data_IF_537936089513
#
_entry.id   IF_537936089513
#
_cell.length_a   1.000
_cell.length_b   1.000
_cell.length_c   1.000
_cell.angle_alpha   90.00
_cell.angle_beta   90.00
_cell.angle_gamma   90.00
#
_symmetry.space_group_name_H-M   'P 1'
#
loop_
_entity.id
_entity.type
_entity.pdbx_description
1 polymer ?
#
# COMPACT_ATOMS: atom_id res chain seq x y z
N UNK A 1 11.54 17.22 10.50
CA UNK A 1 11.39 15.68 10.47
C UNK A 1 12.45 14.78 10.96
N UNK A 2 11.56 13.60 11.33
CA UNK A 2 12.70 12.81 12.23
C UNK A 2 13.80 11.80 11.21
N UNK A 3 13.15 11.55 10.03
CA UNK A 3 14.17 11.10 9.36
C UNK A 3 15.24 11.72 8.39
N UNK A 4 16.33 11.42 8.43
CA UNK A 4 17.57 11.94 8.40
C UNK A 4 18.94 11.18 7.44
N UNK A 5 18.78 11.77 6.46
CA UNK A 5 20.05 11.10 5.09
C UNK A 5 21.36 11.30 6.06
N UNK A 6 22.04 10.11 5.87
CA UNK A 6 23.37 10.23 6.85
C UNK A 6 24.46 9.56 5.78
N UNK A 7 25.24 10.97 5.10
CA UNK A 7 25.85 10.74 3.94
C UNK A 7 27.63 10.37 4.19
N UNK A 8 28.04 10.58 5.29
CA UNK A 8 29.31 10.39 5.75
C UNK A 8 30.42 9.06 5.62
N UNK A 9 29.68 7.90 5.63
CA UNK A 9 30.01 7.05 5.07
C UNK A 9 30.02 6.46 3.44
N UNK A 10 29.53 7.18 2.82
CA UNK A 10 29.45 7.77 1.22
C UNK A 10 30.82 7.92 0.85
N UNK A 11 31.13 9.08 1.48
CA UNK A 11 32.51 10.12 1.55
C UNK A 11 33.41 9.90 0.67
N UNK A 12 34.03 8.49 1.11
CA UNK A 12 35.13 7.87 0.75
C UNK A 12 35.02 7.28 -0.61
N UNK A 13 33.41 7.01 -1.29
CA UNK A 13 33.41 6.86 -2.57
C UNK A 13 33.43 7.78 -3.75
N UNK A 14 32.13 9.00 -2.87
CA UNK A 14 31.83 10.00 -3.95
C UNK A 14 32.49 11.32 -3.37
N UNK A 15 33.13 11.82 -4.02
CA UNK A 15 33.90 13.24 -3.88
C UNK A 15 32.61 14.37 -3.77
N UNK A 16 32.97 15.61 -3.29
CA UNK A 16 32.25 16.82 -3.47
C UNK A 16 31.41 16.63 -4.88
N UNK A 17 32.44 17.11 -5.81
CA UNK A 17 32.29 17.97 -7.01
C UNK A 17 31.50 16.66 -7.93
N UNK A 18 31.51 16.10 -7.26
CA UNK A 18 30.41 14.42 -8.22
C UNK A 18 28.78 14.69 -7.66
N UNK A 19 28.64 15.34 -6.56
CA UNK A 19 27.32 15.82 -5.97
C UNK A 19 26.94 17.06 -6.64
N UNK A 20 28.25 18.20 -6.69
CA UNK A 20 27.93 19.14 -7.51
C UNK A 20 27.84 18.96 -8.91
N UNK A 21 28.50 18.73 -9.64
CA UNK A 21 27.94 17.62 -11.02
C UNK A 21 26.41 17.17 -11.34
N UNK A 22 25.67 16.84 -10.54
CA UNK A 22 24.18 16.13 -10.57
C UNK A 22 23.30 17.49 -10.37
N UNK A 23 23.67 18.58 -9.89
CA UNK A 23 22.55 18.92 -9.45
C UNK A 23 21.71 19.64 -10.41
N UNK A 24 22.12 20.18 -11.83
CA UNK A 24 21.61 20.16 -12.59
C UNK A 24 20.41 19.04 -13.15
N UNK A 25 21.14 17.83 -13.65
CA UNK A 25 20.07 16.61 -13.77
C UNK A 25 18.77 16.45 -12.42
N UNK A 26 19.34 16.67 -11.33
CA UNK A 26 18.54 16.65 -9.69
C UNK A 26 17.19 17.54 -10.50
N UNK A 27 17.93 18.89 -10.49
CA UNK A 27 16.86 19.96 -10.45
C UNK A 27 16.25 20.24 -12.25
N UNK A 28 16.07 19.37 -12.96
CA UNK A 28 15.55 18.81 -14.40
C UNK A 28 14.73 17.77 -13.83
N UNK A 29 14.98 16.92 -12.94
CA UNK A 29 13.93 15.99 -12.65
C UNK A 29 12.65 16.31 -11.69
N UNK A 30 13.42 17.38 -11.15
CA UNK A 30 12.10 18.07 -10.11
C UNK A 30 11.52 18.87 -11.21
N UNK A 31 11.74 19.24 -11.91
CA UNK A 31 11.07 20.09 -12.72
C UNK A 31 9.91 19.21 -13.51
N UNK A 32 10.40 18.25 -14.08
CA UNK A 32 9.80 17.37 -14.70
C UNK A 32 9.00 16.73 -13.87
N UNK A 33 9.04 16.62 -12.49
CA UNK A 33 7.93 16.25 -11.83
C UNK A 33 6.71 17.23 -11.29
N UNK A 34 7.26 18.36 -11.05
CA UNK A 34 6.54 19.42 -10.58
C UNK A 34 5.83 20.23 -11.94
N UNK A 35 6.01 20.19 -12.76
CA UNK A 35 5.51 20.44 -14.45
C UNK A 35 4.93 19.36 -14.91
N UNK A 36 5.17 18.38 -14.62
CA UNK A 36 4.09 16.64 -14.90
C UNK A 36 4.19 16.78 -16.23
N UNK A 37 5.80 16.95 -16.95
CA UNK A 37 5.72 16.99 -18.60
C UNK A 37 7.05 16.20 -19.06
N UNK A 38 7.64 15.15 -17.78
CA UNK A 38 7.88 14.02 -17.97
C UNK A 38 7.41 13.14 -18.77
N UNK A 39 8.19 11.51 -18.60
CA UNK A 39 7.69 10.30 -19.65
C UNK A 39 6.99 9.82 -18.33
N UNK A 40 5.70 9.11 -18.43
CA UNK A 40 5.08 8.86 -17.72
C UNK A 40 4.13 9.04 -16.37
N UNK A 41 4.35 10.77 -17.04
CA UNK A 41 3.80 12.19 -16.19
C UNK A 41 1.47 11.31 -15.95
N UNK A 42 1.31 10.36 -16.67
CA UNK A 42 -0.16 9.88 -16.68
C UNK A 42 -0.29 9.75 -14.87
N UNK A 43 0.90 8.80 -14.27
CA UNK A 43 1.31 8.17 -12.64
C UNK A 43 1.53 8.80 -11.72
N UNK A 44 1.17 10.12 -11.84
CA UNK A 44 2.00 11.33 -11.16
C UNK A 44 0.74 11.02 -9.66
N UNK A 45 -0.11 10.69 -9.52
CA UNK A 45 -0.73 11.18 -8.62
C UNK A 45 -0.42 11.17 -7.04
N UNK A 46 0.53 10.88 -7.21
CA UNK A 46 1.10 9.86 -5.77
C UNK A 46 1.96 11.56 -5.57
N UNK A 47 2.07 12.34 -6.20
CA UNK A 47 3.01 13.41 -5.74
C UNK A 47 2.32 14.52 -4.44
N UNK A 48 0.85 14.78 -4.98
CA UNK A 48 -0.12 15.46 -3.75
C UNK A 48 -1.03 14.76 -3.40
N UNK A 49 -0.83 13.14 -3.43
CA UNK A 49 -2.08 12.21 -2.70
C UNK A 49 -2.31 13.08 -1.16
N UNK A 50 -0.81 13.62 -0.19
CA UNK A 50 -0.65 13.06 0.80
C UNK A 50 -1.59 14.55 1.63
N UNK A 51 -1.40 15.24 0.31
CA UNK A 51 -2.44 16.75 0.64
C UNK A 51 -3.95 16.89 -0.03
N UNK A 52 -4.33 16.04 -1.17
CA UNK A 52 -5.56 16.21 -1.67
C UNK A 52 -6.24 14.35 -1.74
N UNK A 53 -6.10 14.19 -0.93
CA UNK A 53 -6.61 12.59 -0.70
C UNK A 53 -8.59 12.83 -0.48
N UNK A 54 -9.34 12.11 -1.43
CA UNK A 54 -10.62 12.50 -1.30
C UNK A 54 -10.97 12.23 0.56
N UNK A 55 -11.11 13.71 1.11
CA UNK A 55 -11.43 13.25 2.57
C UNK A 55 -12.53 12.40 3.14
N UNK A 56 -13.95 12.14 1.92
CA UNK A 56 -15.08 11.60 2.21
C UNK A 56 -14.64 10.05 2.44
N UNK A 57 -13.59 9.91 1.30
CA UNK A 57 -13.63 8.18 0.82
C UNK A 57 -12.45 7.75 2.07
N UNK A 58 -11.83 9.23 2.62
CA UNK A 58 -10.88 8.43 3.61
C UNK A 58 -11.85 8.34 5.39
N UNK A 59 -13.19 9.21 5.33
CA UNK A 59 -13.92 9.26 6.47
C UNK A 59 -14.50 7.41 6.09
N UNK A 60 -14.97 6.92 4.88
CA UNK A 60 -15.54 6.03 4.53
C UNK A 60 -14.95 4.70 5.16
N UNK A 61 -13.47 4.57 4.61
CA UNK A 61 -12.35 3.73 4.85
C UNK A 61 -12.27 3.76 6.49
N UNK A 62 -12.29 4.93 7.50
CA UNK A 62 -12.14 4.80 8.58
C UNK A 62 -13.57 4.35 8.93
N UNK A 63 -14.52 4.42 9.38
CA UNK A 63 -15.70 3.97 9.15
C UNK A 63 -16.19 2.50 8.79
N UNK A 64 -15.49 2.21 7.80
CA UNK A 64 -15.33 0.48 7.17
C UNK A 64 -14.66 -0.32 8.15
N UNK A 65 -13.26 0.47 8.22
CA UNK A 65 -12.15 -0.69 9.50
C UNK A 65 -13.23 -1.27 11.07
N UNK A 66 -13.54 0.41 11.21
CA UNK A 66 -14.74 0.05 12.75
C UNK A 66 -15.96 -1.15 12.45
N UNK A 67 -16.54 -0.98 11.36
CA UNK A 67 -17.21 -1.93 10.92
C UNK A 67 -16.78 -3.19 10.97
N UNK A 68 -15.70 -3.50 10.44
CA UNK A 68 -14.60 -4.78 9.94
C UNK A 68 -14.24 -5.19 11.44
N UNK A 69 -13.66 -4.52 12.49
CA UNK A 69 -13.22 -4.94 13.84
C UNK A 69 -14.59 -5.19 14.61
N UNK A 70 -15.46 -4.63 14.41
CA UNK A 70 -16.51 -5.42 15.17
C UNK A 70 -17.31 -6.70 14.90
N UNK A 71 -17.21 -6.60 13.41
CA UNK A 71 -17.86 -7.87 13.00
C UNK A 71 -17.37 -9.11 12.82
N UNK A 72 -16.10 -8.86 12.93
CA UNK A 72 -15.15 -10.05 12.48
C UNK A 72 -13.52 -10.34 13.13
N UNK A 73 -13.38 -11.97 13.40
CA UNK A 73 -12.36 -12.02 14.07
C UNK A 73 -10.80 -11.82 12.94
N UNK A 74 -11.61 -12.35 11.76
CA UNK A 74 -10.63 -11.90 10.31
C UNK A 74 -10.72 -11.23 9.70
N UNK A 75 -9.99 -10.52 9.02
CA UNK A 75 -10.19 -10.07 7.80
C UNK A 75 -9.08 -10.41 6.93
N UNK A 76 -9.74 -10.54 5.36
CA UNK A 76 -8.89 -11.37 4.78
C UNK A 76 -8.31 -10.20 3.57
N UNK A 77 -7.24 -9.88 3.51
CA UNK A 77 -7.07 -8.93 2.20
C UNK A 77 -6.39 -10.21 0.83
N UNK A 78 -7.22 -9.71 -0.01
CA UNK A 78 -7.24 -10.19 -1.36
C UNK A 78 -6.57 -9.83 -2.19
N UNK A 79 -4.87 -9.49 -2.87
CA UNK A 79 -3.80 -8.57 -3.75
C UNK A 79 -3.01 -9.34 -3.63
N UNK A 80 -2.00 -8.72 -4.55
CA UNK A 80 -0.80 -8.95 -4.89
C UNK A 80 -0.16 -7.90 -5.17
N UNK A 81 1.39 -7.43 -5.43
CA UNK A 81 2.22 -6.70 -5.39
C UNK A 81 1.69 -5.09 -4.65
N UNK A 82 1.26 -4.32 -5.58
CA UNK A 82 1.26 -3.23 -4.80
C UNK A 82 0.23 -3.01 -3.75
N UNK A 83 -1.25 -3.92 -4.32
CA UNK A 83 -2.16 -4.33 -3.32
C UNK A 83 -1.66 -4.90 -2.14
N UNK A 84 -0.64 -5.44 -1.79
CA UNK A 84 -0.43 -6.19 -1.08
C UNK A 84 0.85 -5.80 0.13
N UNK A 85 1.99 -5.31 -1.18
CA UNK A 85 3.31 -5.15 0.31
C UNK A 85 3.15 -3.53 0.69
N UNK A 86 2.45 -2.86 0.42
CA UNK A 86 2.19 -1.53 1.56
C UNK A 86 1.48 -1.94 2.89
N UNK A 87 0.36 -2.55 1.99
CA UNK A 87 -0.14 -3.04 3.93
C UNK A 87 0.57 -3.83 4.69
N UNK A 88 0.93 -4.86 4.53
CA UNK A 88 1.75 -6.10 5.19
C UNK A 88 2.80 -5.06 5.49
N UNK A 89 3.46 -4.25 4.80
CA UNK A 89 4.89 -3.44 5.26
C UNK A 89 4.41 -2.84 6.85
N UNK A 90 3.29 -1.83 6.54
CA UNK A 90 3.00 -0.92 7.66
C UNK A 90 2.52 -1.41 8.72
N UNK A 91 1.42 -2.74 8.66
CA UNK A 91 1.21 -3.48 9.68
C UNK A 91 2.19 -4.70 11.04
N UNK A 92 2.99 -4.94 9.63
CA UNK A 92 4.32 -5.62 10.65
C UNK A 92 4.93 -4.21 11.22
N UNK A 93 5.13 -3.08 10.47
CA UNK A 93 6.49 -2.23 11.27
C UNK A 93 5.20 -1.42 12.20
N UNK A 94 4.25 -1.40 12.02
CA UNK A 94 3.48 -0.25 13.36
C UNK A 94 2.79 -1.02 14.12
N UNK A 95 2.90 -2.71 14.07
CA UNK A 95 2.08 -3.14 15.17
C UNK A 95 2.87 -4.42 15.92
N UNK A 96 3.10 -5.23 14.72
CA UNK A 96 4.34 -6.35 14.99
C UNK A 96 4.66 -7.19 13.80
N UNK A 97 5.17 -8.01 13.67
CA UNK A 97 5.74 -9.20 12.74
C UNK A 97 4.97 -10.72 13.24
N UNK A 98 4.49 -10.65 14.65
CA UNK A 98 3.59 -11.45 15.27
C UNK A 98 2.43 -11.24 15.58
N UNK A 99 1.77 -9.96 14.59
CA UNK A 99 0.43 -9.40 14.57
C UNK A 99 -0.80 -10.22 15.25
N UNK A 100 -0.67 -10.90 14.08
CA UNK A 100 -1.88 -12.05 14.69
C UNK A 100 -1.46 -12.95 15.65
N UNK A 101 -0.46 -12.91 16.19
CA UNK A 101 0.15 -14.11 17.22
C UNK A 101 -0.19 -13.26 19.19
N UNK A 102 -0.05 -12.28 18.71
CA UNK A 102 -0.44 -11.52 19.89
C UNK A 102 -1.78 -10.93 20.66
N UNK A 103 -1.53 -10.80 22.05
CA UNK A 103 -3.48 -10.93 22.32
C UNK A 103 -3.83 -9.27 21.59
N UNK A 104 -5.24 -8.87 21.11
CA UNK A 104 -5.59 -7.59 21.11
C UNK A 104 -6.82 -7.57 20.51
N UNK A 105 -7.65 -6.54 20.52
CA UNK A 105 -8.68 -6.43 20.10
C UNK A 105 -9.16 -5.68 18.75
N UNK A 106 -8.25 -6.17 18.13
CA UNK A 106 -8.24 -6.58 16.44
C UNK A 106 -8.40 -7.42 15.61
N UNK A 107 -9.13 -7.79 14.29
CA UNK A 107 -8.72 -8.90 13.90
C UNK A 107 -7.92 -9.49 13.77
N UNK A 108 -7.45 -10.92 13.41
CA UNK A 108 -6.44 -11.08 12.65
C UNK A 108 -6.51 -10.75 11.05
N UNK A 109 -5.42 -10.15 10.81
CA UNK A 109 -4.90 -9.86 9.20
C UNK A 109 -4.10 -11.21 8.40
N UNK A 110 -5.06 -11.67 7.44
CA UNK A 110 -4.50 -12.40 6.57
C UNK A 110 -4.29 -12.37 4.95
N UNK A 111 -3.45 -12.29 4.14
CA UNK A 111 -3.32 -11.91 2.93
C UNK A 111 -3.09 -13.03 2.08
N UNK A 112 -4.15 -13.41 0.93
CA UNK A 112 -3.74 -13.93 -0.03
C UNK A 112 -4.18 -14.14 -1.52
N UNK A 113 -3.91 -14.25 -2.38
CA UNK A 113 -3.96 -13.88 -3.95
C UNK A 113 -2.81 -13.21 -4.64
N UNK A 114 -1.66 -13.31 -3.18
CA UNK A 114 0.16 -12.74 -3.95
C UNK A 114 0.63 -13.92 -4.20
N UNK A 115 -0.22 -15.22 -4.34
CA UNK A 115 0.43 -16.42 -4.82
C UNK A 115 -0.84 -17.49 -5.63
N UNK A 116 -0.30 -18.48 -5.94
CA UNK A 116 -1.11 -19.63 -6.55
C UNK A 116 -1.10 -20.96 -6.01
N UNK A 117 -0.51 -20.97 -4.52
CA UNK A 117 -0.18 -22.00 -3.80
C UNK A 117 -1.63 -22.79 -3.31
N UNK A 118 -2.07 -24.17 -3.80
CA UNK A 118 -3.52 -24.42 -2.75
C UNK A 118 -2.75 -24.87 -1.52
N UNK A 119 -2.39 -25.27 -1.60
CA UNK A 119 -1.85 -25.75 0.25
C UNK A 119 -2.07 -24.26 0.61
N UNK A 120 -1.09 -23.23 0.41
CA UNK A 120 -1.46 -22.17 1.16
C UNK A 120 -2.82 -21.56 1.57
N UNK A 121 -3.62 -21.40 0.52
CA UNK A 121 -4.73 -20.96 0.13
C UNK A 121 -6.03 -22.24 1.30
N UNK A 122 -5.03 -23.08 1.16
CA UNK A 122 -6.34 -24.33 2.05
C UNK A 122 -6.13 -24.33 4.05
N UNK A 123 -4.21 -23.66 3.91
CA UNK A 123 -4.28 -23.45 5.43
C UNK A 123 -4.88 -22.06 5.94
N UNK A 124 -4.75 -21.11 5.01
CA UNK A 124 -5.90 -19.93 5.64
C UNK A 124 -7.36 -20.34 5.77
N UNK A 125 -8.08 -21.24 4.82
CA UNK A 125 -9.42 -21.64 4.70
C UNK A 125 -9.24 -22.30 5.79
N UNK A 126 -8.58 -23.55 6.67
CA UNK A 126 -8.85 -23.69 7.46
C UNK A 126 -8.51 -22.90 9.28
N UNK A 127 -7.61 -21.91 8.68
CA UNK A 127 -7.42 -21.04 10.21
C UNK A 127 -8.79 -20.17 10.46
N UNK A 128 -9.59 -19.97 8.92
CA UNK A 128 -11.17 -19.38 9.00
C UNK A 128 -12.27 -20.02 9.37
N UNK A 129 -12.24 -21.32 9.62
CA UNK A 129 -13.12 -22.42 10.28
C UNK A 129 -13.76 -21.64 11.44
N UNK A 130 -14.67 -22.03 11.90
CA UNK A 130 -14.89 -21.37 12.96
C UNK A 130 -15.23 -19.76 13.56
N UNK A 131 -14.46 -19.08 12.85
CA UNK A 131 -14.15 -17.99 12.37
C UNK A 131 -15.43 -16.89 12.07
N UNK A 132 -15.50 -15.60 12.22
CA UNK A 132 -16.39 -14.38 12.12
C UNK A 132 -15.45 -13.98 10.68
N UNK A 133 -15.80 -13.60 9.51
CA UNK A 133 -14.74 -13.19 8.68
C UNK A 133 -15.59 -11.87 7.70
N UNK A 134 -14.39 -10.81 7.66
CA UNK A 134 -14.73 -9.76 6.53
C UNK A 134 -13.91 -10.01 5.22
N UNK A 135 -14.13 -9.67 3.99
CA UNK A 135 -12.58 -9.59 2.92
C UNK A 135 -12.63 -8.67 2.24
N UNK A 136 -11.41 -8.24 1.97
CA UNK A 136 -11.08 -6.75 1.63
C UNK A 136 -10.58 -7.57 0.25
N UNK A 137 -10.97 -7.17 -0.98
CA UNK A 137 -10.48 -7.66 -2.54
C UNK A 137 -10.11 -6.59 -3.36
N UNK A 138 -8.54 -6.48 -3.44
CA UNK A 138 -7.99 -4.80 -4.09
C UNK A 138 -7.22 -5.37 -5.30
N UNK A 139 -7.56 -5.28 -6.33
CA UNK A 139 -7.37 -5.35 -7.93
C UNK A 139 -8.05 -4.05 -9.08
N UNK A 140 -6.89 -3.06 -9.61
CA UNK A 140 -7.47 -2.32 -10.38
C UNK A 140 -8.36 -2.67 -11.25
N UNK A 141 -7.59 -3.71 -11.80
CA UNK A 141 -8.54 -4.05 -13.16
C UNK A 141 -9.65 -5.28 -12.85
N UNK A 142 -9.31 -5.97 -11.57
CA UNK A 142 -10.14 -7.11 -11.18
C UNK A 142 -9.89 -8.67 -12.28
N UNK A 143 -8.59 -8.18 -12.79
CA UNK A 143 -8.27 -9.76 -14.37
C UNK A 143 -6.88 -10.27 -13.53
N UNK A 144 -6.09 -9.27 -12.82
CA UNK A 144 -5.18 -9.99 -12.17
C UNK A 144 -5.46 -11.21 -11.61
N UNK A 145 -4.70 -12.37 -12.37
CA UNK A 145 -4.89 -14.13 -12.07
C UNK A 145 -4.58 -14.43 -10.32
N UNK A 146 -4.06 -14.24 -9.89
CA UNK A 146 -3.64 -14.80 -8.49
C UNK A 146 -4.87 -14.32 -7.19
N UNK A 147 -5.17 -12.84 -7.35
CA UNK A 147 -5.98 -12.37 -6.48
C UNK A 147 -7.70 -12.33 -7.15
N UNK A 148 -7.93 -12.70 -8.22
CA UNK A 148 -9.05 -13.16 -9.46
C UNK A 148 -9.50 -14.91 -8.72
N UNK A 149 -8.65 -15.72 -8.09
CA UNK A 149 -8.50 -16.96 -8.18
C UNK A 149 -8.94 -17.09 -7.15
N UNK A 150 -8.21 -16.71 -5.96
CA UNK A 150 -8.13 -16.13 -4.69
C UNK A 150 -9.85 -16.16 -4.38
N UNK A 151 -10.16 -14.48 -4.89
CA UNK A 151 -11.76 -14.19 -4.64
C UNK A 151 -12.52 -14.91 -5.05
N UNK A 152 -12.80 -15.85 -5.70
CA UNK A 152 -13.39 -16.71 -6.47
C UNK A 152 -13.65 -17.77 -5.39
N UNK A 153 -12.93 -18.04 -4.55
CA UNK A 153 -13.07 -19.26 -3.40
C UNK A 153 -13.25 -18.21 -2.23
N UNK A 154 -13.04 -17.35 -2.24
CA UNK A 154 -13.61 -16.48 -0.76
C UNK A 154 -15.07 -16.01 -0.86
N UNK A 155 -15.33 -15.11 -2.35
CA UNK A 155 -16.46 -15.12 -2.43
C UNK A 155 -17.64 -16.19 -1.91
N UNK A 156 -17.60 -17.75 -2.73
CA UNK A 156 -18.44 -18.50 -2.80
C UNK A 156 -18.35 -18.82 -1.27
N UNK A 157 -16.86 -18.98 -0.29
CA UNK A 157 -17.23 -19.65 0.86
C UNK A 157 -18.19 -18.22 2.12
N UNK A 158 -17.88 -16.86 1.61
CA UNK A 158 -18.53 -16.25 2.22
C UNK A 158 -20.26 -16.05 2.26
N UNK A 159 -20.39 -16.26 0.72
CA UNK A 159 -22.13 -16.41 0.33
C UNK A 159 -22.46 -18.20 0.97
N UNK A 160 -21.91 -19.25 0.64
CA UNK A 160 -22.16 -19.96 1.61
C UNK A 160 -22.18 -19.90 2.88
N UNK A 161 -21.60 -19.15 3.24
CA UNK A 161 -21.58 -19.30 5.16
C UNK A 161 -22.83 -18.11 5.49
N UNK A 162 -22.55 -16.72 4.65
CA UNK A 162 -23.61 -16.01 5.04
C UNK A 162 -24.59 -15.33 4.64
N UNK A 163 -24.89 -16.23 3.53
CA UNK A 163 -25.93 -16.05 2.66
C UNK A 163 -25.63 -14.62 1.57
N UNK A 164 -25.85 -14.59 0.76
CA UNK A 164 -25.48 -13.10 -0.32
C UNK A 164 -25.83 -12.16 0.32
N UNK A 165 -26.94 -11.88 0.86
CA UNK A 165 -27.41 -10.53 1.87
C UNK A 165 -26.23 -10.17 2.83
N UNK A 166 -25.99 -11.20 3.78
CA UNK A 166 -24.97 -10.59 4.87
C UNK A 166 -23.23 -10.41 4.13
N UNK A 167 -23.05 -11.29 3.52
CA UNK A 167 -21.68 -11.40 2.42
C UNK A 167 -21.43 -10.06 1.93
N UNK A 168 -22.54 -9.64 1.42
CA UNK A 168 -22.02 -8.22 0.65
C UNK A 168 -22.07 -7.12 1.30
N UNK A 169 -22.56 -7.28 2.43
CA UNK A 169 -21.94 -6.23 4.01
C UNK A 169 -20.55 -6.41 4.49
N UNK A 170 -19.94 -7.52 4.05
CA UNK A 170 -18.70 -8.39 4.60
C UNK A 170 -17.78 -8.21 3.59
N UNK A 171 -17.79 -7.94 2.19
CA UNK A 171 -17.04 -8.25 1.51
C UNK A 171 -16.94 -6.20 0.94
N UNK A 172 -15.35 -6.03 0.70
CA UNK A 172 -15.32 -4.69 0.18
C UNK A 172 -14.36 -4.65 -0.54
N UNK A 173 -14.10 -4.19 -1.90
CA UNK A 173 -13.34 -3.94 -3.33
C UNK A 173 -12.89 -2.63 -3.34
N UNK A 174 -11.59 -2.83 -3.32
CA UNK A 174 -10.88 -1.74 -3.80
C UNK A 174 -10.15 -1.71 -4.98
N UNK A 175 -10.49 -0.83 -6.15
CA UNK A 175 -10.87 -1.32 -7.90
C UNK A 175 -10.83 0.16 -8.08
N UNK A 176 -10.58 0.29 -9.43
CA UNK A 176 -11.17 1.20 -10.19
C UNK A 176 -12.19 1.83 -9.97
N UNK A 177 -12.16 3.35 -10.53
CA UNK A 177 -13.51 4.06 -9.76
C UNK A 177 -14.72 3.58 -11.17
N UNK A 178 -14.56 3.03 -12.50
CA UNK A 178 -15.78 3.19 -13.09
C UNK A 178 -15.36 1.85 -13.90
N UNK A 179 -14.31 1.46 -14.04
CA UNK A 179 -14.25 -0.02 -15.31
C UNK A 179 -13.59 -1.14 -14.16
N UNK A 180 -13.27 -2.71 -15.58
CA UNK A 180 -13.21 -3.41 -14.76
C UNK A 180 -13.75 -4.40 -14.41
N UNK A 181 -13.81 -6.08 -14.08
CA UNK A 181 -14.41 -6.85 -13.80
C UNK A 181 -14.48 -7.02 -12.02
N UNK A 182 -13.71 -6.17 -11.82
CA UNK A 182 -14.21 -6.06 -9.89
C UNK A 182 -15.21 -5.04 -9.72
N UNK A 183 -15.12 -3.97 -10.29
CA UNK A 183 -16.10 -2.59 -10.40
C UNK A 183 -17.59 -3.18 -10.75
N UNK A 184 -17.49 -3.96 -12.10
CA UNK A 184 -18.55 -4.50 -12.44
C UNK A 184 -19.57 -5.25 -11.60
N UNK A 185 -18.44 -6.42 -11.31
CA UNK A 185 -19.03 -7.60 -10.10
C UNK A 185 -19.73 -6.41 -8.54
N UNK A 186 -18.73 -5.87 -8.21
CA UNK A 186 -19.14 -4.89 -7.13
C UNK A 186 -20.44 -4.06 -7.22
N UNK A 187 -20.60 -3.86 -8.35
CA UNK A 187 -21.82 -2.71 -8.35
C UNK A 187 -23.25 -3.86 -8.79
N UNK A 188 -22.82 -4.61 -9.40
CA UNK A 188 -23.81 -6.17 -9.72
C UNK A 188 -24.11 -6.72 -7.98
N UNK A 189 -23.50 -7.03 -7.20
CA UNK A 189 -23.41 -7.89 -5.87
C UNK A 189 -24.02 -6.83 -4.60
N UNK A 190 -23.53 -4.96 -4.42
CA UNK A 190 -23.89 -4.11 -4.25
C UNK A 190 -22.64 -3.87 -2.77
N UNK A 191 -21.34 -4.36 -3.13
CA UNK A 191 -20.58 -4.39 -2.48
C UNK A 191 -19.72 -2.70 -2.32
N UNK A 192 -19.24 -2.52 -0.86
CA UNK A 192 -18.60 -1.44 -0.70
C UNK A 192 -17.61 -1.00 -1.20
N UNK A 193 -17.44 -0.21 -2.18
CA UNK A 193 -16.14 0.37 -3.43
C UNK A 193 -15.17 1.35 -2.62
N UNK A 194 -13.95 1.26 -2.73
CA UNK A 194 -13.33 2.10 -2.99
C UNK A 194 -12.19 2.10 -3.74
N UNK A 195 -11.62 3.50 -4.06
CA UNK A 195 -11.35 4.08 -5.70
C UNK A 195 -9.56 3.81 -5.50
N UNK A 196 -8.95 3.21 -6.63
CA UNK A 196 -7.66 2.96 -7.06
C UNK A 196 -7.34 4.36 -8.10
N UNK A 197 -7.21 5.50 -7.51
CA UNK A 197 -6.93 6.54 -8.61
C UNK A 197 -5.87 6.45 -9.83
N UNK A 198 -6.82 6.84 -11.26
CA UNK A 198 -6.14 5.95 -12.41
C UNK A 198 -4.58 6.79 -12.61
N UNK A 199 -4.72 7.74 -11.73
CA UNK A 199 -3.17 8.52 -12.21
C UNK A 199 -2.10 7.74 -10.61
N UNK A 200 -2.57 7.09 -9.88
CA UNK A 200 -1.33 6.74 -8.95
C UNK A 200 -1.24 5.11 -8.92
N UNK A 201 0.16 4.71 -9.52
CA UNK A 201 0.35 2.95 -9.77
C UNK A 201 0.55 2.77 -8.62
N UNK A 202 -0.04 1.00 -8.88
CA UNK A 202 0.14 0.21 -7.85
C UNK A 202 1.24 0.32 -6.68
N UNK A 203 2.45 0.56 -7.15
CA UNK A 203 3.71 0.30 -6.41
C UNK A 203 3.58 1.84 -5.41
N UNK A 204 2.80 2.81 -5.70
CA UNK A 204 2.56 3.77 -4.50
C UNK A 204 1.26 3.92 -4.10
N UNK A 205 0.43 3.02 -4.17
CA UNK A 205 -0.89 3.03 -3.66
C UNK A 205 -1.28 2.56 -2.17
N UNK A 206 -0.36 2.54 -1.31
CA UNK A 206 -0.43 2.75 0.22
C UNK A 206 -0.93 3.20 0.88
N UNK A 207 -0.90 4.88 0.80
CA UNK A 207 -1.90 6.15 0.81
C UNK A 207 -3.45 6.04 0.64
N UNK A 208 -3.92 4.93 -0.12
CA UNK A 208 -4.78 4.83 -0.72
C UNK A 208 -6.00 4.31 0.07
N UNK A 209 -7.06 3.72 -0.05
CA UNK A 209 -7.64 2.43 0.15
C UNK A 209 -7.10 1.03 -0.02
N UNK A 210 -6.42 1.12 -0.74
CA UNK A 210 -5.71 0.14 -1.10
C UNK A 210 -4.75 -0.68 0.54
N UNK A 211 -4.07 0.64 1.09
CA UNK A 211 -3.07 0.27 2.34
C UNK A 211 -4.08 0.62 3.39
N UNK A 212 -4.78 2.03 3.31
CA UNK A 212 -5.42 2.47 4.56
C UNK A 212 -6.26 1.44 5.20
N UNK A 213 -7.36 0.91 4.47
CA UNK A 213 -8.49 0.28 4.84
C UNK A 213 -7.37 -0.89 5.90
N UNK A 214 -6.56 -1.73 5.44
CA UNK A 214 -6.04 -3.30 6.09
C UNK A 214 -5.38 -2.29 7.38
N UNK A 215 -4.55 -1.45 7.41
CA UNK A 215 -3.86 -0.73 7.90
C UNK A 215 -5.17 -0.22 9.17
N UNK A 216 -6.02 0.30 9.20
CA UNK A 216 -7.03 0.70 9.75
C UNK A 216 -7.81 0.23 10.84
N UNK A 217 -7.62 -1.12 9.66
CA UNK A 217 -8.25 -2.48 10.89
C UNK A 217 -7.46 -2.90 11.85
N UNK A 218 -6.13 -3.09 11.55
CA UNK A 218 -4.78 -3.27 12.46
C UNK A 218 -5.06 -2.72 13.54
N UNK A 219 -5.45 -1.52 13.79
CA UNK A 219 -5.55 -0.19 14.85
C UNK A 219 -4.46 0.35 14.72
N UNK A 220 -4.15 0.58 13.72
CA UNK A 220 -2.82 1.94 13.10
C UNK A 220 -3.35 3.11 13.17
N UNK A 221 -3.26 4.38 13.48
CA UNK A 221 -3.64 5.18 13.14
C UNK A 221 -3.25 5.87 11.99
N UNK A 222 -4.37 5.99 11.35
CA UNK A 222 -3.82 6.30 9.85
C UNK A 222 -4.27 7.57 9.68
N UNK A 223 -4.99 8.18 10.53
CA UNK A 223 -4.28 10.16 10.36
C UNK A 223 -2.84 10.53 10.58
N UNK A 224 -2.33 9.67 11.67
CA UNK A 224 -1.22 10.20 11.51
C UNK A 224 -0.43 9.90 10.38
N UNK A 225 -0.48 8.72 10.10
CA UNK A 225 0.25 8.48 8.80
C UNK A 225 0.07 9.23 7.44
N UNK A 226 -0.89 10.44 7.50
CA UNK A 226 -1.80 11.00 6.54
C UNK A 226 -0.73 12.25 6.77
N UNK A 227 -0.94 12.57 8.31
CA UNK A 227 -0.22 14.15 8.67
C UNK A 227 1.28 13.76 8.45
N UNK A 228 1.73 12.19 8.34
CA UNK A 228 3.44 12.36 8.10
C UNK A 228 3.32 12.30 6.72
N UNK A 229 3.02 12.03 6.01
CA UNK A 229 2.91 12.26 4.45
C UNK A 229 2.80 12.77 3.93
N UNK A 230 1.98 13.96 4.68
CA UNK A 230 1.93 15.51 3.97
C UNK A 230 2.79 16.19 4.94
N UNK A 231 3.37 16.01 5.53
CA UNK A 231 4.50 17.06 6.32
C UNK A 231 6.14 16.35 5.83
N UNK A 232 6.22 15.35 5.46
CA UNK A 232 7.19 14.79 3.95
C UNK A 232 6.99 15.34 2.92
N UNK A 233 5.75 15.65 2.37
CA UNK A 233 5.35 16.55 1.07
C UNK A 233 6.04 17.61 1.03
N UNK A 234 5.81 18.53 2.56
CA UNK A 234 6.39 19.83 2.63
C UNK A 234 7.49 19.97 2.70
N UNK A 235 7.91 18.92 3.55
CA UNK A 235 9.85 19.21 3.40
C UNK A 235 10.58 19.29 2.51
N UNK A 236 10.06 18.03 1.23
CA UNK A 236 10.55 17.64 0.23
C UNK A 236 10.18 18.12 -0.90
N UNK A 237 9.15 19.27 -0.93
CA UNK A 237 9.10 19.86 -2.40
C UNK A 237 9.66 20.74 -2.99
N UNK A 238 10.73 21.25 -2.25
CA UNK A 238 11.78 22.29 -2.93
C UNK A 238 12.71 21.34 -4.14
N UNK A 239 13.12 22.36 -4.68
CA UNK A 239 14.46 22.27 -5.44
C UNK A 239 15.96 22.74 -4.34
N UNK A 240 16.30 22.03 -3.27
CA UNK A 240 17.13 22.03 -2.70
C UNK A 240 18.35 21.61 -2.35
N UNK A 241 18.23 20.02 -3.03
CA UNK A 241 19.07 19.25 -2.60
C UNK A 241 18.70 18.60 -1.21
N UNK A 242 17.32 18.74 -0.66
CA UNK A 242 16.97 17.60 0.30
C UNK A 242 17.38 15.96 0.59
N UNK A 243 17.23 15.48 1.53
CA UNK A 243 17.72 14.59 1.77
C UNK A 243 17.09 13.18 0.85
N UNK A 244 15.90 13.59 0.44
CA UNK A 244 15.47 12.13 -0.89
C UNK A 244 16.12 12.80 -2.10
N UNK A 245 16.64 14.17 -2.64
CA UNK A 245 17.48 14.23 -3.43
C UNK A 245 18.80 13.72 -3.53
N UNK A 246 19.50 13.97 -2.52
CA UNK A 246 20.77 13.97 -2.16
C UNK A 246 20.16 11.74 -2.33
N UNK A 247 19.52 11.53 -1.89
CA UNK A 247 19.67 9.83 -1.67
C UNK A 247 19.21 9.18 -3.15
N UNK A 248 18.43 10.18 -4.11
CA UNK A 248 18.32 9.92 -5.53
C UNK A 248 20.01 9.71 -6.12
N UNK A 249 20.17 11.35 -5.98
CA UNK A 249 21.55 11.34 -6.77
C UNK A 249 23.06 10.85 -6.01
N UNK A 250 22.77 10.06 -5.09
CA UNK A 250 23.86 9.31 -4.19
C UNK A 250 24.13 7.74 -4.94
N UNK A 251 22.38 7.27 -5.14
CA UNK A 251 22.93 6.24 -6.09
C UNK A 251 22.38 6.13 -6.96
N UNK A 252 22.69 7.08 -7.67
CA UNK A 252 22.69 7.33 -9.63
C UNK A 252 24.39 7.30 -9.77
N UNK A 253 24.64 8.22 -8.93
CA UNK A 253 26.70 8.61 -8.71
C UNK A 253 27.57 6.85 -8.61
N UNK A 254 26.84 6.44 -7.61
CA UNK A 254 27.79 5.07 -7.03
C UNK A 254 26.74 4.18 -8.24
N UNK A 255 25.63 3.67 -8.89
CA UNK A 255 25.84 3.10 -10.03
C UNK A 255 26.91 3.58 -11.41
N UNK A 256 26.59 4.74 -11.69
CA UNK A 256 27.98 5.11 -12.42
C UNK A 256 29.43 4.79 -12.35
N UNK A 257 29.99 4.72 -10.63
CA UNK A 257 30.85 3.87 -10.73
C UNK A 257 31.01 2.38 -10.36
N UNK A 258 30.16 1.64 -11.30
CA UNK A 258 29.97 0.35 -11.46
C UNK A 258 29.10 -0.21 -10.38
N UNK A 259 28.50 0.26 -9.35
CA UNK A 259 27.78 -0.12 -8.09
C UNK A 259 26.45 -0.97 -8.73
N UNK A 260 26.26 -2.09 -9.34
CA UNK A 260 24.91 -2.84 -9.45
C UNK A 260 24.27 -3.54 -8.86
N UNK A 261 24.37 -3.28 -7.20
CA UNK A 261 23.63 -3.85 -5.99
C UNK A 261 23.30 -3.07 -5.17
N UNK A 262 22.27 -2.78 -4.81
CA UNK A 262 22.17 -1.73 -3.38
C UNK A 262 21.31 -2.56 -2.93
N UNK A 263 21.94 -2.63 -1.19
CA UNK A 263 21.16 -3.48 -0.01
C UNK A 263 20.45 -2.54 0.85
N UNK A 264 19.09 -2.83 0.75
CA UNK A 264 18.43 -2.16 1.73
C UNK A 264 18.43 -2.76 2.93
N UNK A 265 19.20 -1.95 4.06
CA UNK A 265 19.17 -3.37 5.65
C UNK A 265 18.56 -2.39 6.80
N UNK A 266 17.75 -3.29 7.68
CA UNK A 266 17.16 -2.86 8.63
C UNK A 266 18.18 -4.03 10.05
N UNK A 267 18.18 -3.22 10.95
CA UNK A 267 18.35 -3.62 12.32
C UNK A 267 16.96 -4.05 13.05
N UNK A 268 15.82 -4.05 13.16
CA UNK A 268 14.78 -4.59 13.32
C UNK A 268 13.87 -5.41 12.33
N UNK A 269 13.96 -6.71 12.99
CA UNK A 269 12.96 -7.73 12.03
C UNK A 269 11.44 -7.18 11.70
N UNK A 270 10.62 -5.93 12.03
CA UNK A 270 9.97 -5.40 11.73
C UNK A 270 9.65 -4.72 10.05
N UNK A 271 11.28 -4.39 9.60
CA UNK A 271 11.02 -3.79 8.24
C UNK A 271 11.59 -5.57 7.41
N UNK A 272 11.68 -6.53 7.83
CA UNK A 272 12.17 -7.71 6.77
C UNK A 272 11.19 -8.43 6.16
#
# INVERSE_FOLDING_TARGET
>A
MSVKLITKYAQKFINPHELDAVKTQVSAAHNALANRDGLGNDFLGWLDLPENYDKEEFARIKAAAERIKKKADILIVIGIGGSYLGARAAIELLRSPYYNNLKKDTPDIYFVGNNISPTYLNEILSICEGKELCVNVISKSGTTTEPALAFRIFKKLMEDRYGKEEAKTRIFATTDKARGTLKELSDAEGYETFVIADDVGGRYSVLTAVGLLPIAVSGADIDKIMEGARAARLAYSKDDMNDCYKYAALRNILYRKGKSVEMLVSYDPAFT
#
